data_IF_485985412984
#
_entry.id   IF_485985412984
#
_cell.length_a   1.000
_cell.length_b   1.000
_cell.length_c   1.000
_cell.angle_alpha   90.00
_cell.angle_beta   90.00
_cell.angle_gamma   90.00
#
_symmetry.space_group_name_H-M   'P 1'
#
loop_
_entity.id
_entity.type
_entity.pdbx_description
1 polymer ?
#
# COMPACT_ATOMS: atom_id res chain seq x y z
N UNK A 1 7.02 7.29 -16.98
CA UNK A 1 7.36 7.11 -16.02
C UNK A 1 6.43 6.70 -14.76
N UNK A 2 6.39 5.47 -14.45
CA UNK A 2 5.81 4.91 -13.38
C UNK A 2 5.65 5.50 -12.38
N UNK A 3 4.83 5.98 -11.25
CA UNK A 3 4.78 6.81 -9.50
C UNK A 3 5.30 5.78 -8.96
N UNK A 4 6.03 6.64 -8.03
CA UNK A 4 6.78 6.12 -7.14
C UNK A 4 5.74 5.64 -6.11
N UNK A 5 4.88 6.49 -6.07
CA UNK A 5 4.09 6.52 -4.64
C UNK A 5 2.15 5.45 -5.09
N UNK A 6 2.27 5.12 -5.94
CA UNK A 6 0.85 4.74 -6.98
C UNK A 6 1.41 3.25 -7.83
N UNK A 7 0.42 2.25 -7.43
CA UNK A 7 0.44 1.52 -8.14
C UNK A 7 -1.21 1.15 -9.03
N UNK A 8 -1.17 2.04 -9.86
CA UNK A 8 -2.60 1.16 -11.29
C UNK A 8 -3.01 0.35 -11.14
N UNK A 9 -4.61 0.20 -11.65
CA UNK A 9 -5.13 -1.27 -11.68
C UNK A 9 -4.68 -2.06 -13.31
N UNK A 10 -3.95 -0.69 -14.10
CA UNK A 10 -3.22 -1.45 -15.08
C UNK A 10 -1.94 -1.99 -15.11
N UNK A 11 -1.32 -1.59 -14.01
CA UNK A 11 -0.29 -1.76 -13.32
C UNK A 11 0.27 -3.24 -12.67
N UNK A 12 -1.20 -3.32 -11.53
CA UNK A 12 -1.46 -4.42 -11.06
C UNK A 12 -1.69 -5.67 -12.05
N UNK A 13 -2.44 -5.53 -13.41
CA UNK A 13 -2.71 -6.54 -14.03
C UNK A 13 -1.49 -7.24 -14.75
N UNK A 14 -0.32 -6.12 -15.19
CA UNK A 14 1.08 -6.87 -15.75
C UNK A 14 1.51 -7.33 -14.63
N UNK A 15 1.32 -7.80 -13.08
CA UNK A 15 2.24 -8.50 -12.45
C UNK A 15 1.31 -9.65 -12.02
N UNK A 16 1.40 -10.43 -13.31
CA UNK A 16 1.12 -12.12 -13.38
C UNK A 16 1.53 -13.14 -12.17
N UNK A 17 2.68 -12.34 -11.80
CA UNK A 17 2.78 -13.69 -10.74
C UNK A 17 2.53 -12.98 -9.16
N UNK A 18 1.70 -12.14 -8.93
CA UNK A 18 1.40 -11.53 -7.77
C UNK A 18 0.04 -12.36 -7.64
N UNK A 19 -0.23 -12.45 -6.24
CA UNK A 19 -1.43 -13.26 -5.57
C UNK A 19 -1.84 -12.10 -4.54
N UNK A 20 -1.09 -11.57 -4.03
CA UNK A 20 -1.68 -10.84 -2.92
C UNK A 20 -0.85 -9.41 -3.27
N UNK A 21 -1.63 -8.41 -2.14
CA UNK A 21 -1.27 -7.06 -2.49
C UNK A 21 0.25 -6.97 -1.98
N UNK A 22 0.75 -7.85 -1.17
CA UNK A 22 2.16 -7.65 -0.59
C UNK A 22 3.09 -7.90 -1.70
N UNK A 23 2.50 -9.03 -2.42
CA UNK A 23 3.32 -9.72 -3.63
C UNK A 23 4.05 -8.26 -4.97
N UNK A 24 2.69 -7.21 -4.91
CA UNK A 24 2.17 -6.76 -5.76
C UNK A 24 3.36 -5.26 -5.57
N UNK A 25 3.25 -5.00 -4.24
CA UNK A 25 4.24 -3.97 -3.79
C UNK A 25 5.44 -4.47 -3.95
N UNK A 26 6.25 -5.46 -3.06
CA UNK A 26 7.53 -6.12 -3.64
C UNK A 26 7.56 -6.18 -4.64
N UNK A 27 6.79 -6.42 -5.69
CA UNK A 27 7.75 -6.41 -7.30
C UNK A 27 7.76 -4.89 -7.63
N UNK A 28 7.04 -4.34 -7.52
CA UNK A 28 6.85 -2.93 -7.96
C UNK A 28 7.51 -2.21 -7.25
N UNK A 29 7.44 -1.92 -5.51
CA UNK A 29 7.66 -0.47 -5.05
C UNK A 29 7.97 -1.53 -3.78
N UNK A 30 9.35 -2.13 -3.67
CA UNK A 30 9.80 -2.58 -2.36
C UNK A 30 10.12 -1.86 -1.07
N UNK A 31 9.93 -0.55 -1.52
CA UNK A 31 10.84 0.84 -0.89
C UNK A 31 9.40 0.86 0.17
N UNK A 32 8.39 0.44 -0.25
CA UNK A 32 7.07 1.03 0.80
C UNK A 32 7.17 0.42 2.07
N UNK A 33 8.01 -0.65 1.75
CA UNK A 33 7.69 -1.86 2.75
C UNK A 33 8.86 -1.64 3.67
N UNK A 34 9.82 -1.02 3.50
CA UNK A 34 10.99 -1.10 4.18
C UNK A 34 11.73 0.51 4.44
N UNK A 35 10.89 0.88 5.55
CA UNK A 35 11.37 2.26 6.09
C UNK A 35 12.16 2.02 7.36
N UNK A 36 13.10 2.57 7.52
CA UNK A 36 14.06 2.76 8.88
C UNK A 36 13.17 2.97 10.34
N UNK A 37 12.55 2.13 10.99
CA UNK A 37 12.19 2.64 12.32
C UNK A 37 10.71 2.54 12.24
N UNK A 38 10.12 2.83 11.57
CA UNK A 38 8.20 2.89 11.95
C UNK A 38 7.65 2.11 10.42
N UNK A 39 7.15 1.23 10.56
CA UNK A 39 6.69 0.43 9.59
C UNK A 39 5.46 1.31 9.19
N UNK A 40 4.94 1.14 7.66
CA UNK A 40 3.25 2.11 7.19
C UNK A 40 2.21 1.63 8.23
N UNK A 41 1.55 2.49 8.18
CA UNK A 41 -0.12 1.57 8.52
C UNK A 41 -0.97 1.48 7.28
N UNK A 42 -2.13 -0.12 7.10
CA UNK A 42 -2.24 -0.51 6.32
C UNK A 42 -3.52 -0.07 6.64
N UNK A 43 -4.48 1.21 5.11
CA UNK A 43 -5.47 1.73 5.28
C UNK A 43 -6.37 1.30 3.83
N UNK A 44 -7.69 0.15 4.03
CA UNK A 44 -8.37 -0.32 2.98
C UNK A 44 -9.41 0.34 2.96
N UNK A 45 -9.89 1.52 1.53
CA UNK A 45 -11.40 1.84 1.06
C UNK A 45 -11.25 3.00 2.81
N UNK A 46 -10.35 3.58 3.06
CA UNK A 46 -10.16 4.56 4.60
C UNK A 46 -10.43 3.88 5.84
N UNK A 47 -10.36 2.42 5.62
CA UNK A 47 -10.74 1.60 7.01
C UNK A 47 -9.35 1.36 8.00
N UNK A 48 -8.61 1.48 8.51
CA UNK A 48 -7.75 1.12 9.37
C UNK A 48 -7.52 -0.17 9.90
N UNK A 49 -6.66 -1.21 8.59
CA UNK A 49 -6.49 -2.22 9.17
C UNK A 49 -5.75 -3.07 9.85
N UNK A 50 -4.20 -2.36 10.29
CA UNK A 50 -3.20 -2.60 10.90
C UNK A 50 -1.82 -1.82 10.48
N UNK A 51 -1.17 -2.99 11.07
CA UNK A 51 0.97 -2.72 10.14
C UNK A 51 0.67 -3.65 8.96
N UNK A 52 1.56 -4.00 9.03
CA UNK A 52 1.63 -4.82 7.01
C UNK A 52 1.21 -6.09 7.16
N UNK A 53 0.81 -7.10 8.10
CA UNK A 53 0.53 -8.29 8.31
C UNK A 53 -1.20 -8.79 7.26
N UNK A 54 -2.34 -7.59 7.28
CA UNK A 54 -3.20 -7.59 6.56
C UNK A 54 -2.63 -7.74 4.68
N UNK A 55 -1.86 -7.04 4.71
CA UNK A 55 -1.67 -7.37 2.98
C UNK A 55 -1.04 -8.60 2.58
N UNK A 56 -1.12 -9.49 3.43
CA UNK A 56 -0.41 -11.21 3.13
C UNK A 56 -1.81 -11.36 2.60
N UNK A 57 -2.75 -11.13 3.21
CA UNK A 57 -4.36 -11.89 3.59
C UNK A 57 -5.55 -10.53 1.90
N UNK A 58 -4.75 -9.78 1.66
CA UNK A 58 -5.18 -9.01 0.60
C UNK A 58 -5.35 -9.69 -0.58
N UNK A 59 -6.25 -10.07 -1.23
CA UNK A 59 -6.19 -10.90 -2.92
C UNK A 59 -5.73 -9.63 -4.20
N UNK A 60 -4.99 -10.02 -4.81
CA UNK A 60 -4.75 -8.60 -5.80
C UNK A 60 -5.97 -8.70 -6.70
N UNK A 61 -6.63 -9.36 -6.57
CA UNK A 61 -7.69 -9.44 -7.71
C UNK A 61 -8.71 -8.57 -7.61
N UNK A 62 -8.54 -8.68 -5.67
CA UNK A 62 -9.97 -7.69 -4.84
C UNK A 62 -9.33 -6.13 -5.04
N UNK A 63 -8.25 -5.71 -5.52
CA UNK A 63 -7.23 -4.20 -5.21
C UNK A 63 -7.73 -3.59 -6.91
N UNK A 64 -8.08 -2.42 -6.64
CA UNK A 64 -8.52 -1.54 -7.64
C UNK A 64 -7.33 -0.73 -8.29
N UNK A 65 -6.28 0.11 -6.78
CA UNK A 65 -5.03 0.61 -7.08
C UNK A 65 -4.71 0.89 -5.53
N UNK A 66 -3.45 1.05 -5.36
CA UNK A 66 -2.60 1.33 -4.15
C UNK A 66 -1.76 2.68 -3.93
N UNK A 67 -1.65 2.93 -3.23
CA UNK A 67 -0.93 4.37 -2.68
C UNK A 67 -0.14 4.40 -1.68
N UNK A 68 1.28 4.90 -2.08
CA UNK A 68 1.71 5.47 -0.69
C UNK A 68 2.15 6.51 -0.12
N UNK A 69 1.37 6.98 1.10
CA UNK A 69 1.06 8.22 1.76
C UNK A 69 2.51 8.58 2.57
N UNK A 70 3.73 9.28 2.27
CA UNK A 70 4.90 9.74 3.30
C UNK A 70 3.79 10.04 4.41
N UNK A 71 4.80 10.28 5.39
CA UNK A 71 4.81 10.63 6.65
C UNK A 71 3.44 12.14 6.67
N UNK A 72 4.23 12.49 6.47
CA UNK A 72 3.47 14.34 6.26
C UNK A 72 2.31 13.90 5.49
N UNK A 73 2.00 13.70 4.65
CA UNK A 73 0.89 12.91 3.56
C UNK A 73 -0.75 12.16 4.91
N UNK A 74 0.50 11.45 4.99
CA UNK A 74 -0.52 10.76 6.34
C UNK A 74 -1.21 11.06 7.45
N UNK A 75 -0.16 11.89 8.13
CA UNK A 75 -0.58 12.56 9.60
C UNK A 75 -1.18 13.59 8.86
N UNK A 76 -1.68 14.22 7.37
CA UNK A 76 -2.43 14.92 7.17
C UNK A 76 -3.99 14.91 6.91
N UNK A 77 -3.79 13.23 6.31
CA UNK A 77 -5.40 12.69 6.53
C UNK A 77 -5.60 11.80 7.12
N UNK A 78 -5.33 11.00 7.57
CA UNK A 78 -5.40 9.60 9.07
C UNK A 78 -4.85 9.67 10.39
N UNK A 79 -4.20 11.31 10.07
CA UNK A 79 -3.66 11.58 12.03
C UNK A 79 -2.51 11.00 11.92
N UNK A 80 -1.89 11.81 13.34
CA UNK A 80 -0.37 11.65 14.15
C UNK A 80 -0.17 10.20 14.40
N UNK A 81 -0.56 9.40 14.41
CA UNK A 81 -0.34 8.07 14.51
C UNK A 81 0.37 7.04 13.33
N UNK A 82 0.43 7.95 12.46
CA UNK A 82 1.02 7.33 11.23
C UNK A 82 2.23 7.84 10.41
N UNK A 83 3.10 7.68 11.46
CA UNK A 83 4.56 8.47 11.72
C UNK A 83 5.28 7.62 10.56
N UNK A 84 5.01 6.14 10.25
CA UNK A 84 5.51 5.17 9.34
C UNK A 84 5.15 5.51 7.79
N UNK A 85 3.85 6.18 7.42
CA UNK A 85 3.76 6.68 6.68
C UNK A 85 1.84 5.66 6.04
N UNK A 86 1.56 5.95 4.88
CA UNK A 86 0.27 4.94 5.21
C UNK A 86 0.51 3.96 3.79
N UNK A 87 0.00 2.83 3.90
CA UNK A 87 -0.68 1.63 2.26
C UNK A 87 -1.68 2.24 2.07
N UNK A 88 -2.57 3.16 1.40
CA UNK A 88 -4.17 3.32 0.87
C UNK A 88 -4.24 2.30 0.07
N UNK A 89 -5.05 1.06 0.02
CA UNK A 89 -5.41 0.03 -0.88
C UNK A 89 -7.21 0.50 -1.06
N UNK A 90 -7.03 0.41 -2.10
CA UNK A 90 -9.01 0.37 -2.79
C UNK A 90 -9.12 -0.70 -3.76
N UNK A 91 -10.59 -0.81 -2.99
CA UNK A 91 -10.91 -2.39 -3.73
C UNK A 91 -11.76 -2.19 -5.34
N UNK A 92 -11.78 -2.86 -5.60
CA UNK A 92 -12.65 -2.82 -6.96
C UNK A 92 -14.00 -2.70 -6.52
#
# INVERSE_FOLDING_TARGET
MRPKNFISQEEIKELAIARTAKDAIEIARPIWLRRKGIDPSIYMNGILMGGLDPLDNISINSVKEMRFLPSAEATTMYGTNNMGGVIEIKSR
#
